data_IF_388629775891
#
_entry.id   IF_388629775891
#
_cell.length_a   1.000
_cell.length_b   1.000
_cell.length_c   1.000
_cell.angle_alpha   90.00
_cell.angle_beta   90.00
_cell.angle_gamma   90.00
#
_symmetry.space_group_name_H-M   'P 1'
#
loop_
_entity.id
_entity.type
_entity.pdbx_description
1 polymer ?
#
# COMPACT_ATOMS: atom_id res chain seq x y z
N UNK A 1 18.84 -4.77 54.34
CA UNK A 1 18.34 -4.83 53.18
C UNK A 1 17.07 -5.85 53.70
N UNK A 2 17.45 -7.30 53.91
CA UNK A 2 17.53 -8.53 53.52
C UNK A 2 16.16 -8.75 54.99
N UNK A 3 16.45 -8.28 56.74
CA UNK A 3 15.39 -8.70 57.59
C UNK A 3 13.90 -7.47 57.30
N UNK A 4 14.17 -6.55 56.63
CA UNK A 4 12.93 -5.18 56.56
C UNK A 4 11.91 -6.12 55.50
N UNK A 5 12.66 -6.67 54.08
CA UNK A 5 12.15 -7.75 52.58
C UNK A 5 11.42 -8.86 53.72
N UNK A 6 11.88 -9.29 54.78
CA UNK A 6 10.98 -10.55 55.41
C UNK A 6 9.99 -10.16 56.28
N UNK A 7 9.92 -8.68 56.49
CA UNK A 7 9.07 -7.84 57.01
C UNK A 7 7.51 -8.05 55.57
N UNK A 8 8.42 -7.11 55.01
CA UNK A 8 7.22 -7.15 53.97
C UNK A 8 6.57 -7.83 52.62
N UNK A 9 6.92 -9.48 53.27
CA UNK A 9 6.92 -10.62 52.66
C UNK A 9 5.45 -10.73 52.47
N UNK A 10 4.68 -10.73 51.51
CA UNK A 10 2.97 -11.55 51.56
C UNK A 10 3.52 -12.81 51.26
N UNK A 11 2.82 -13.63 52.33
CA UNK A 11 2.48 -15.09 51.74
C UNK A 11 1.53 -15.34 51.54
N UNK A 12 0.90 -14.90 50.59
CA UNK A 12 -0.31 -15.10 49.61
C UNK A 12 -0.11 -16.21 48.50
N UNK A 13 -1.30 -16.99 48.19
CA UNK A 13 -1.15 -17.82 47.29
C UNK A 13 -1.43 -16.92 45.56
N UNK A 14 -0.52 -17.87 44.84
CA UNK A 14 0.08 -16.74 43.96
C UNK A 14 -1.24 -16.11 43.19
N UNK A 15 -2.41 -16.62 42.93
CA UNK A 15 -3.77 -16.63 42.37
C UNK A 15 -3.95 -15.18 43.07
N UNK A 16 -3.80 -14.63 43.86
CA UNK A 16 -4.28 -13.63 44.49
C UNK A 16 -2.87 -12.30 44.14
N UNK A 17 -2.23 -12.77 44.07
CA UNK A 17 -0.77 -12.04 43.59
C UNK A 17 -0.57 -11.59 41.93
N UNK A 18 -0.65 -12.76 41.16
CA UNK A 18 -0.58 -12.53 39.54
C UNK A 18 0.87 -12.24 39.39
N UNK A 19 2.22 -11.86 40.35
CA UNK A 19 3.09 -11.55 40.22
C UNK A 19 3.39 -12.82 39.34
N UNK A 20 4.49 -12.27 38.25
CA UNK A 20 5.79 -13.27 37.53
C UNK A 20 6.36 -12.30 37.47
N UNK A 21 8.18 -13.54 37.35
CA UNK A 21 9.42 -12.82 37.24
C UNK A 21 9.76 -13.91 36.03
N UNK A 22 9.97 -13.44 34.40
CA UNK A 22 10.00 -13.96 33.39
C UNK A 22 11.26 -13.47 32.74
N UNK A 23 12.29 -14.12 32.32
CA UNK A 23 13.02 -13.75 30.85
C UNK A 23 12.03 -13.56 30.00
N UNK A 24 13.04 -12.76 28.71
CA UNK A 24 12.13 -12.07 27.97
C UNK A 24 11.66 -13.16 26.59
N UNK A 25 10.83 -13.48 25.81
CA UNK A 25 10.35 -14.43 25.10
C UNK A 25 11.64 -14.45 24.19
N UNK A 26 11.56 -15.93 23.40
CA UNK A 26 12.73 -16.32 22.46
C UNK A 26 12.44 -15.29 21.09
N UNK A 27 13.52 -14.47 20.47
CA UNK A 27 13.22 -13.75 19.32
C UNK A 27 12.22 -14.67 18.20
N UNK A 28 11.13 -14.36 18.13
CA UNK A 28 10.54 -15.01 17.57
C UNK A 28 11.53 -14.46 15.22
N UNK A 29 11.57 -15.47 14.61
CA UNK A 29 12.27 -14.97 13.51
C UNK A 29 11.40 -14.23 12.51
N UNK A 30 10.30 -13.68 12.69
CA UNK A 30 9.11 -12.18 12.27
C UNK A 30 9.68 -10.55 13.28
N UNK A 31 9.55 -11.20 14.15
CA UNK A 31 10.32 -9.92 14.52
C UNK A 31 12.08 -9.81 14.66
N UNK A 32 12.95 -10.44 14.48
CA UNK A 32 13.95 -10.20 13.50
C UNK A 32 13.74 -9.91 12.60
N UNK A 33 13.45 -10.31 11.51
CA UNK A 33 13.07 -9.32 10.37
C UNK A 33 12.19 -7.93 10.28
N UNK A 34 11.45 -7.51 11.18
CA UNK A 34 10.95 -6.44 11.52
C UNK A 34 11.78 -5.71 11.98
N UNK A 35 12.81 -5.63 13.01
CA UNK A 35 14.09 -5.21 13.29
C UNK A 35 15.22 -4.56 12.12
N UNK A 36 15.14 -5.32 11.91
CA UNK A 36 16.29 -5.32 10.30
C UNK A 36 15.38 -4.57 9.17
N UNK A 37 14.63 -4.70 9.54
CA UNK A 37 13.53 -4.20 8.33
C UNK A 37 13.59 -1.89 9.00
N UNK A 38 13.66 -1.95 9.94
CA UNK A 38 13.69 -0.87 10.70
C UNK A 38 14.88 0.01 10.70
N UNK A 39 15.97 -0.86 10.50
CA UNK A 39 17.27 -0.72 10.61
C UNK A 39 17.38 -0.30 9.19
N UNK A 40 17.15 -0.85 8.12
CA UNK A 40 17.34 -0.63 6.79
C UNK A 40 16.86 0.43 6.54
N UNK A 41 15.54 0.90 6.96
CA UNK A 41 14.76 1.96 6.19
C UNK A 41 14.95 3.51 7.53
N UNK A 42 15.64 2.76 8.60
CA UNK A 42 16.62 4.24 8.83
C UNK A 42 17.64 4.62 8.15
N UNK A 43 18.38 3.66 8.14
CA UNK A 43 19.92 3.45 7.14
C UNK A 43 19.53 4.33 5.30
N UNK A 44 18.41 3.89 5.05
CA UNK A 44 17.59 4.69 3.97
C UNK A 44 17.59 5.93 3.94
N UNK A 45 16.88 6.21 5.15
CA UNK A 45 16.44 7.65 5.36
C UNK A 45 17.65 8.58 5.59
N UNK A 46 18.10 8.15 6.27
CA UNK A 46 20.08 8.96 6.44
C UNK A 46 20.77 9.33 5.21
N UNK A 47 20.56 8.15 4.14
CA UNK A 47 21.25 7.86 2.94
C UNK A 47 20.17 9.17 1.90
N UNK A 48 19.35 9.30 2.24
CA UNK A 48 17.94 9.54 1.08
C UNK A 48 18.17 11.45 1.83
N UNK A 49 18.65 11.59 2.62
CA UNK A 49 18.29 13.26 3.08
C UNK A 49 19.52 13.58 3.70
N UNK A 50 19.90 14.59 2.96
CA UNK A 50 21.41 15.33 3.43
C UNK A 50 21.30 16.02 4.31
N UNK A 51 20.21 16.45 4.92
CA UNK A 51 19.86 17.62 5.92
C UNK A 51 19.46 16.50 7.44
N UNK A 52 20.17 15.24 7.22
CA UNK A 52 19.57 14.62 8.48
C UNK A 52 21.32 14.25 9.16
N UNK A 53 21.72 14.34 10.26
CA UNK A 53 23.03 14.37 10.57
C UNK A 53 23.05 12.37 10.92
N UNK A 54 23.78 12.35 10.40
CA UNK A 54 24.14 10.35 10.51
C UNK A 54 24.51 10.39 11.83
N UNK A 55 23.83 9.79 12.55
CA UNK A 55 24.09 9.02 13.96
C UNK A 55 24.30 7.82 13.83
N UNK A 56 25.11 6.49 14.52
CA UNK A 56 25.32 5.58 14.65
C UNK A 56 24.58 5.00 15.34
N UNK A 57 24.11 3.68 14.63
CA UNK A 57 22.93 2.91 15.16
C UNK A 57 23.10 2.54 16.81
N UNK A 58 24.16 2.53 17.33
CA UNK A 58 23.89 2.61 18.43
C UNK A 58 23.44 3.43 19.53
N UNK A 59 24.11 4.74 18.90
CA UNK A 59 23.17 6.18 20.10
C UNK A 59 22.40 6.55 19.25
N UNK A 60 21.70 6.40 18.14
CA UNK A 60 20.36 6.73 17.79
C UNK A 60 18.97 6.59 18.77
N UNK A 61 18.03 7.72 19.10
CA UNK A 61 17.27 7.43 19.90
C UNK A 61 16.55 6.97 19.45
N UNK A 62 15.75 6.71 18.33
CA UNK A 62 14.68 6.26 17.95
C UNK A 62 14.80 4.74 17.28
N UNK A 63 16.21 4.08 17.44
CA UNK A 63 16.21 2.64 16.65
C UNK A 63 16.41 1.83 18.32
N UNK A 64 17.12 3.18 19.12
CA UNK A 64 17.05 2.40 20.57
C UNK A 64 15.96 2.38 21.26
N UNK A 65 14.72 3.46 21.14
CA UNK A 65 13.57 2.88 21.67
C UNK A 65 12.73 2.11 21.22
N UNK A 66 13.20 2.04 19.44
CA UNK A 66 12.24 0.77 19.40
C UNK A 66 12.90 -0.94 20.05
N UNK A 67 14.04 -0.99 20.07
CA UNK A 67 14.80 -1.97 20.53
C UNK A 67 14.43 -2.48 22.02
N UNK A 68 13.84 -1.00 22.46
CA UNK A 68 13.62 -1.19 24.02
C UNK A 68 12.17 -1.50 24.20
N UNK A 69 11.18 -0.83 23.58
CA UNK A 69 9.90 -1.37 23.40
C UNK A 69 9.46 -2.39 22.96
N UNK A 70 10.42 -3.11 22.33
CA UNK A 70 10.50 -4.71 21.61
C UNK A 70 11.22 -5.77 22.62
N UNK A 71 11.66 -5.12 23.71
CA UNK A 71 12.04 -5.94 24.91
C UNK A 71 10.74 -6.13 26.00
N UNK A 72 9.82 -4.99 26.15
CA UNK A 72 8.93 -4.81 26.91
C UNK A 72 7.84 -5.22 26.21
N UNK A 73 7.41 -5.63 24.91
CA UNK A 73 6.49 -6.34 24.53
C UNK A 73 6.91 -8.50 24.61
N UNK A 74 8.66 -8.49 24.86
CA UNK A 74 8.51 -9.54 24.32
C UNK A 74 8.45 -10.23 26.27
N UNK A 75 8.99 -9.37 26.94
CA UNK A 75 8.91 -9.90 28.55
C UNK A 75 6.94 -9.86 29.13
N UNK A 76 6.15 -8.95 28.75
CA UNK A 76 4.77 -9.46 28.35
C UNK A 76 4.20 -10.43 27.86
N UNK A 77 4.73 -10.67 26.62
CA UNK A 77 4.54 -12.17 25.94
C UNK A 77 5.01 -13.46 26.52
N UNK A 78 6.14 -13.23 27.08
CA UNK A 78 6.25 -14.44 28.28
C UNK A 78 5.60 -14.34 29.05
N UNK A 79 5.40 -13.59 30.07
CA UNK A 79 4.25 -13.15 31.12
C UNK A 79 2.74 -13.72 31.08
N UNK A 80 2.47 -13.34 29.89
CA UNK A 80 0.83 -13.61 29.26
C UNK A 80 0.94 -15.32 29.05
N UNK A 81 1.89 -15.72 28.28
CA UNK A 81 1.82 -17.01 27.71
C UNK A 81 1.81 -17.97 29.41
N UNK A 82 2.74 -17.76 30.13
CA UNK A 82 3.01 -18.68 31.22
C UNK A 82 1.95 -18.21 32.65
N UNK A 83 1.63 -17.17 32.33
CA UNK A 83 0.48 -16.86 33.12
C UNK A 83 -0.92 -17.37 32.72
N UNK A 84 -1.21 -17.01 31.74
CA UNK A 84 -2.32 -18.10 30.92
C UNK A 84 -2.23 -19.55 31.29
N UNK A 85 -1.18 -20.23 30.88
CA UNK A 85 -1.22 -21.78 31.39
C UNK A 85 -1.68 -21.85 33.07
N UNK A 86 -0.96 -21.42 34.03
CA UNK A 86 -1.18 -21.35 35.64
C UNK A 86 -2.49 -21.32 35.72
N UNK A 87 -2.89 -19.76 35.07
CA UNK A 87 -4.54 -20.10 35.64
C UNK A 87 -5.61 -20.60 34.90
N UNK A 88 -4.94 -21.36 33.93
CA UNK A 88 -5.80 -22.56 32.85
C UNK A 88 -5.96 -23.78 33.60
N UNK A 89 -4.80 -24.23 34.44
CA UNK A 89 -4.82 -25.44 35.29
C UNK A 89 -5.05 -25.07 36.78
N UNK A 90 -5.67 -24.07 36.89
CA UNK A 90 -6.63 -23.52 38.02
C UNK A 90 -8.17 -23.17 37.85
N UNK A 91 -7.88 -23.69 37.05
CA UNK A 91 -9.84 -23.78 35.69
C UNK A 91 -10.05 -22.50 35.80
N UNK A 92 -9.81 -21.33 35.60
CA UNK A 92 -9.79 -19.96 35.58
C UNK A 92 -10.24 -19.16 34.38
N UNK A 93 -11.23 -19.31 34.25
CA UNK A 93 -11.72 -18.41 32.86
C UNK A 93 -10.82 -17.16 31.96
N UNK A 94 -10.05 -17.09 31.12
CA UNK A 94 -9.17 -16.19 30.97
C UNK A 94 -10.09 -15.35 30.10
N UNK A 95 -10.81 -15.31 28.79
CA UNK A 95 -10.69 -14.82 27.95
C UNK A 95 -12.29 -14.41 28.04
N UNK A 96 -12.13 -13.08 27.91
CA UNK A 96 -13.29 -11.85 28.03
C UNK A 96 -14.64 -12.56 27.19
N UNK A 97 -15.46 -12.81 26.96
CA UNK A 97 -16.55 -12.99 26.45
C UNK A 97 -17.32 -12.14 25.64
N UNK A 98 -17.43 -11.90 23.94
CA UNK A 98 -17.65 -10.80 23.58
C UNK A 98 -19.28 -10.27 23.61
N UNK A 99 -20.24 -11.38 24.12
CA UNK A 99 -21.41 -10.43 25.22
C UNK A 99 -21.66 -10.12 26.35
N UNK A 100 -20.05 -9.75 26.75
CA UNK A 100 -19.89 -9.10 28.58
C UNK A 100 -19.72 -7.76 28.42
N UNK A 101 -20.99 -7.03 28.33
CA UNK A 101 -20.61 -5.21 28.37
C UNK A 101 -20.50 -4.51 29.35
N UNK A 102 -19.56 -4.77 30.36
CA UNK A 102 -18.63 -3.73 31.45
C UNK A 102 -17.95 -2.68 31.21
N UNK A 103 -17.69 -1.73 31.93
CA UNK A 103 -16.88 0.02 32.01
C UNK A 103 -16.05 -0.83 31.90
N UNK A 104 -15.37 -0.26 30.27
CA UNK A 104 -14.02 -0.67 29.68
C UNK A 104 -13.34 0.63 30.37
N UNK A 105 -11.67 0.66 30.31
CA UNK A 105 -10.98 1.79 30.74
C UNK A 105 -10.80 3.27 29.49
N UNK A 106 -11.53 2.49 28.40
CA UNK A 106 -11.52 3.90 27.77
C UNK A 106 -12.89 3.75 27.20
N UNK A 107 -13.66 4.88 26.86
CA UNK A 107 -14.91 5.42 26.59
C UNK A 107 -14.68 4.15 25.07
N UNK A 108 -16.55 3.87 24.40
CA UNK A 108 -16.45 3.93 22.92
C UNK A 108 -16.05 4.75 22.15
N UNK A 109 -16.72 5.84 22.56
CA UNK A 109 -16.47 7.09 21.68
C UNK A 109 -15.21 8.03 21.88
N UNK A 110 -14.30 7.33 22.81
CA UNK A 110 -12.90 7.45 22.36
C UNK A 110 -12.36 6.46 21.54
N UNK A 111 -12.83 5.25 21.63
CA UNK A 111 -12.27 4.13 20.50
C UNK A 111 -12.88 4.60 19.25
N UNK A 112 -13.65 4.94 18.82
CA UNK A 112 -14.34 5.30 17.76
C UNK A 112 -12.96 6.56 17.36
N UNK A 113 -12.91 7.48 17.92
CA UNK A 113 -12.27 8.59 17.60
C UNK A 113 -10.60 7.66 16.97
N UNK A 114 -10.49 6.58 17.84
CA UNK A 114 -8.86 5.99 17.99
C UNK A 114 -8.92 5.27 16.38
N UNK A 115 -10.41 4.84 16.06
CA UNK A 115 -11.05 3.79 14.76
C UNK A 115 -10.33 5.03 13.27
N UNK A 116 -11.34 6.02 13.74
CA UNK A 116 -11.31 6.83 12.24
C UNK A 116 -10.11 7.52 12.16
N UNK A 117 -9.15 7.43 12.89
CA UNK A 117 -7.66 8.11 12.66
C UNK A 117 -6.75 6.82 12.18
N UNK A 118 -7.24 5.69 12.56
CA UNK A 118 -6.12 4.42 11.72
C UNK A 118 -7.12 4.19 10.36
N UNK A 119 -8.26 4.11 10.39
CA UNK A 119 -8.76 3.75 8.89
C UNK A 119 -7.86 5.17 7.84
N UNK A 120 -8.37 6.07 8.51
CA UNK A 120 -7.62 7.51 7.83
C UNK A 120 -5.66 7.16 6.70
N UNK A 121 -5.33 6.78 8.00
CA UNK A 121 -3.49 6.94 7.95
C UNK A 121 -3.58 5.30 6.79
N UNK A 122 -4.63 4.25 6.72
CA UNK A 122 -4.46 2.97 6.41
C UNK A 122 -4.59 3.80 4.71
N UNK A 123 -5.86 4.41 4.60
CA UNK A 123 -6.43 5.05 3.65
C UNK A 123 -5.06 5.49 2.93
N UNK A 124 -4.97 6.88 3.45
CA UNK A 124 -3.32 7.70 3.43
C UNK A 124 -2.48 6.96 2.65
N UNK A 125 -2.02 6.18 3.49
CA UNK A 125 -0.96 5.11 2.92
C UNK A 125 -1.27 4.36 1.77
N UNK A 126 -2.46 3.46 1.88
CA UNK A 126 -3.16 3.11 0.45
C UNK A 126 -2.90 3.75 -1.12
N UNK A 127 -3.77 5.49 -0.42
CA UNK A 127 -3.52 6.33 -1.66
C UNK A 127 -2.15 6.13 -2.45
N UNK A 128 -1.37 7.25 -1.50
CA UNK A 128 0.04 6.98 -1.59
C UNK A 128 0.62 6.25 -2.48
N UNK A 129 0.73 4.59 -2.09
CA UNK A 129 1.27 3.39 -3.26
C UNK A 129 0.24 3.83 -4.38
N UNK A 130 -1.09 3.70 -4.64
CA UNK A 130 -1.47 3.86 -5.90
C UNK A 130 -0.98 4.78 -6.81
N UNK A 131 -0.60 5.93 -5.91
CA UNK A 131 0.03 6.95 -6.70
C UNK A 131 1.62 6.87 -7.28
N UNK A 132 2.04 6.16 -6.33
CA UNK A 132 3.27 5.56 -6.82
C UNK A 132 3.27 4.40 -7.88
N UNK A 133 2.57 3.13 -7.83
CA UNK A 133 2.31 2.65 -8.73
C UNK A 133 1.51 3.05 -10.31
N UNK A 134 0.63 4.20 -10.26
CA UNK A 134 0.99 4.28 -11.55
C UNK A 134 1.78 5.20 -12.51
N UNK A 135 2.63 6.32 -11.12
CA UNK A 135 4.19 6.68 -11.92
C UNK A 135 4.91 5.58 -12.46
N UNK A 136 5.01 5.09 -11.54
CA UNK A 136 5.74 3.61 -12.37
C UNK A 136 5.27 3.02 -13.22
N UNK A 137 3.99 2.86 -13.84
CA UNK A 137 3.54 2.20 -14.63
C UNK A 137 3.42 2.93 -16.09
N UNK A 138 3.66 4.75 -15.73
CA UNK A 138 3.72 5.48 -16.89
C UNK A 138 5.08 5.96 -17.00
N UNK A 139 5.77 5.71 -16.49
CA UNK A 139 7.87 5.68 -16.71
C UNK A 139 8.11 4.86 -17.95
N UNK A 140 7.18 3.31 -17.13
CA UNK A 140 7.78 1.83 -17.97
C UNK A 140 6.46 2.14 -19.09
N UNK A 141 5.39 2.56 -19.42
CA UNK A 141 4.71 2.74 -20.14
C UNK A 141 5.65 3.56 -21.46
N UNK A 142 6.45 4.47 -21.08
CA UNK A 142 7.32 5.64 -22.25
C UNK A 142 8.07 4.72 -22.43
N UNK A 143 9.32 4.20 -21.60
CA UNK A 143 10.16 2.88 -21.95
C UNK A 143 10.10 2.23 -23.06
N UNK A 144 9.10 1.71 -22.97
CA UNK A 144 8.25 -0.01 -23.75
C UNK A 144 7.68 0.88 -24.74
N UNK A 145 7.00 1.90 -25.43
CA UNK A 145 7.11 3.01 -26.63
C UNK A 145 8.25 3.17 -27.07
N UNK A 146 9.61 3.71 -26.33
CA UNK A 146 10.24 3.88 -26.56
C UNK A 146 11.32 2.75 -27.34
N UNK A 147 11.68 1.67 -26.65
CA UNK A 147 11.91 0.31 -27.26
C UNK A 147 11.41 -0.30 -28.19
N UNK A 148 9.95 -0.20 -28.42
CA UNK A 148 9.30 -0.43 -29.47
C UNK A 148 9.20 0.06 -30.75
N UNK A 149 9.88 1.32 -30.72
CA UNK A 149 9.91 1.95 -31.62
C UNK A 149 11.68 1.80 -32.18
N UNK A 150 12.76 1.63 -31.13
CA UNK A 150 13.81 1.53 -31.65
C UNK A 150 13.96 0.16 -32.32
N UNK A 151 13.06 -1.07 -31.94
CA UNK A 151 12.70 -2.43 -32.34
C UNK A 151 12.36 -2.37 -33.73
N UNK A 152 11.15 -1.46 -34.08
CA UNK A 152 11.16 -1.47 -35.71
C UNK A 152 11.95 -0.89 -36.26
N UNK A 153 12.45 0.56 -35.93
CA UNK A 153 13.28 1.08 -36.54
C UNK A 153 14.93 0.17 -37.22
N UNK A 154 14.95 -0.77 -36.18
CA UNK A 154 16.10 -2.69 -36.24
C UNK A 154 15.37 -3.45 -37.27
N UNK A 155 14.21 -3.37 -36.89
CA UNK A 155 13.52 -4.34 -37.92
C UNK A 155 13.27 -4.35 -39.36
N UNK A 156 13.04 -2.58 -39.43
CA UNK A 156 12.87 -2.09 -40.65
C UNK A 156 14.39 -2.08 -41.58
N UNK A 157 15.74 -1.79 -40.72
CA UNK A 157 16.98 -1.79 -41.03
C UNK A 157 17.49 -3.23 -41.50
N UNK A 158 17.24 -3.97 -40.93
CA UNK A 158 17.74 -5.62 -41.13
C UNK A 158 16.53 -5.83 -42.00
N UNK A 159 15.71 -5.41 -42.66
CA UNK A 159 14.57 -5.32 -43.77
C UNK A 159 15.43 -5.44 -44.92
N UNK A 160 16.00 -3.59 -44.91
CA UNK A 160 16.13 -3.11 -46.07
C UNK A 160 17.72 -3.83 -46.39
N UNK A 161 18.64 -4.05 -45.44
CA UNK A 161 20.03 -4.82 -45.46
C UNK A 161 20.04 -5.89 -46.79
N UNK A 162 18.43 -7.23 -45.80
CA UNK A 162 18.44 -8.42 -46.72
C UNK A 162 17.75 -7.61 -47.88
N UNK A 163 16.73 -7.21 -48.42
CA UNK A 163 16.67 -6.64 -49.61
C UNK A 163 18.02 -5.97 -50.62
N UNK A 164 18.84 -5.45 -49.87
CA UNK A 164 20.13 -5.02 -50.58
C UNK A 164 20.95 -6.01 -50.82
N UNK A 165 20.90 -6.83 -50.04
CA UNK A 165 21.89 -8.27 -50.45
C UNK A 165 21.27 -9.15 -51.44
N UNK A 166 19.63 -9.25 -51.29
CA UNK A 166 19.27 -9.81 -52.62
C UNK A 166 19.19 -8.84 -53.84
N UNK A 167 19.37 -7.96 -54.39
CA UNK A 167 19.45 -6.59 -54.59
C UNK A 167 20.99 -7.18 -55.49
N UNK A 168 22.10 -7.09 -55.16
CA UNK A 168 23.25 -7.69 -55.58
C UNK A 168 23.45 -9.11 -55.58
N UNK A 169 22.63 -9.73 -55.82
CA UNK A 169 22.52 -11.38 -56.67
C UNK A 169 23.19 -12.03 -54.93
N UNK A 170 23.37 -11.80 -54.07
CA UNK A 170 23.92 -12.96 -53.09
C UNK A 170 23.08 -13.70 -52.38
N UNK A 171 21.69 -13.43 -52.37
CA UNK A 171 20.72 -14.46 -52.28
C UNK A 171 19.65 -14.65 -53.60
N UNK A 172 19.53 -16.23 -53.12
CA UNK A 172 18.86 -16.64 -54.41
C UNK A 172 17.08 -16.66 -53.75
N UNK A 173 17.07 -16.74 -52.93
CA UNK A 173 15.52 -17.15 -52.56
C UNK A 173 14.84 -15.88 -51.58
N UNK A 174 13.63 -15.30 -51.59
CA UNK A 174 12.79 -14.22 -51.25
C UNK A 174 12.15 -14.59 -50.07
N UNK A 175 12.45 -15.60 -49.45
CA UNK A 175 11.50 -16.20 -48.16
C UNK A 175 11.23 -15.39 -47.10
N UNK A 176 12.22 -14.28 -46.72
CA UNK A 176 12.33 -12.99 -45.70
C UNK A 176 10.88 -12.42 -45.96
N UNK A 177 10.04 -12.43 -46.85
CA UNK A 177 9.20 -11.63 -47.03
C UNK A 177 8.03 -12.14 -47.13
N UNK A 178 7.85 -13.47 -47.28
CA UNK A 178 6.51 -14.22 -46.86
C UNK A 178 6.40 -14.37 -45.64
N UNK A 179 6.63 -14.62 -44.43
CA UNK A 179 6.64 -14.79 -42.79
C UNK A 179 5.95 -13.20 -42.72
N UNK A 180 5.75 -12.79 -42.76
CA UNK A 180 5.92 -11.33 -42.19
C UNK A 180 4.17 -10.22 -42.49
N UNK A 181 3.49 -11.05 -43.20
CA UNK A 181 2.31 -9.92 -43.55
C UNK A 181 0.96 -10.30 -43.55
N UNK A 182 0.33 -11.85 -44.12
CA UNK A 182 -0.95 -12.27 -44.46
C UNK A 182 -0.93 -13.39 -43.38
N UNK A 183 -0.21 -14.47 -42.92
CA UNK A 183 -0.68 -15.50 -42.34
C UNK A 183 -1.15 -14.95 -41.05
N UNK A 184 0.19 -14.59 -40.16
CA UNK A 184 0.40 -14.17 -38.38
C UNK A 184 -1.11 -13.18 -38.61
N UNK A 185 -1.41 -11.97 -39.51
CA UNK A 185 -2.16 -11.32 -38.95
C UNK A 185 -4.16 -11.99 -39.27
N UNK A 186 -4.32 -12.75 -39.89
CA UNK A 186 -5.38 -14.11 -39.98
C UNK A 186 -5.48 -14.92 -39.31
N UNK A 187 -4.12 -15.73 -38.31
CA UNK A 187 -4.18 -16.44 -37.29
C UNK A 187 -4.61 -15.71 -36.02
N UNK A 188 -3.72 -14.39 -35.99
CA UNK A 188 -4.20 -13.59 -34.95
C UNK A 188 -5.58 -13.25 -34.58
N UNK A 189 -6.06 -12.66 -35.83
CA UNK A 189 -7.73 -12.60 -35.96
C UNK A 189 -8.56 -13.34 -35.59
N UNK A 190 -8.42 -14.88 -35.83
CA UNK A 190 -9.72 -16.09 -35.66
C UNK A 190 -8.96 -16.67 -34.04
N UNK A 191 -7.55 -16.06 -33.64
CA UNK A 191 -7.49 -16.60 -31.89
C UNK A 191 -8.19 -15.62 -31.38
N UNK A 192 -8.40 -14.42 -31.20
CA UNK A 192 -9.36 -13.33 -30.85
C UNK A 192 -10.70 -13.52 -31.29
N UNK A 193 -11.14 -13.90 -32.12
CA UNK A 193 -12.63 -14.06 -32.55
C UNK A 193 -12.94 -14.92 -32.96
N UNK A 194 -12.35 -16.45 -33.45
CA UNK A 194 -12.45 -17.42 -34.38
C UNK A 194 -13.05 -17.13 -35.63
N UNK A 195 -12.55 -18.16 -36.31
CA UNK A 195 -13.42 -17.94 -37.93
C UNK A 195 -14.44 -17.52 -38.27
N UNK A 196 -14.51 -16.35 -38.96
CA UNK A 196 -16.04 -15.56 -38.76
C UNK A 196 -16.90 -15.13 -38.00
N UNK A 197 -15.96 -14.66 -36.90
CA UNK A 197 -16.89 -13.66 -35.71
C UNK A 197 -16.32 -12.54 -36.10
N UNK A 198 -17.60 -11.75 -35.44
CA UNK A 198 -17.55 -10.49 -35.72
C UNK A 198 -16.69 -9.36 -35.22
N UNK A 199 -16.05 -8.77 -35.76
CA UNK A 199 -14.65 -8.24 -36.08
C UNK A 199 -15.19 -6.75 -35.20
N UNK A 200 -16.21 -6.08 -35.28
CA UNK A 200 -16.21 -4.65 -35.83
C UNK A 200 -17.40 -4.37 -34.02
N UNK A 201 -17.31 -3.80 -32.95
CA UNK A 201 -18.12 -3.49 -32.01
C UNK A 201 -17.52 -3.80 -30.94
N UNK A 202 -16.48 -4.51 -30.97
CA UNK A 202 -15.89 -4.43 -29.15
C UNK A 202 -14.73 -3.46 -29.20
N UNK A 203 -15.12 -2.24 -29.26
CA UNK A 203 -14.37 -1.17 -28.75
C UNK A 203 -15.45 -0.05 -28.44
N UNK A 204 -16.87 -0.26 -28.04
CA UNK A 204 -17.45 0.64 -27.48
C UNK A 204 -17.64 0.55 -26.21
N UNK A 205 -17.22 1.50 -25.12
CA UNK A 205 -17.19 1.33 -23.75
C UNK A 205 -18.48 1.09 -23.78
N UNK A 206 -18.81 -0.18 -22.54
CA UNK A 206 -20.32 -0.41 -22.73
C UNK A 206 -20.42 0.83 -20.83
N UNK A 207 -21.53 1.22 -20.29
CA UNK A 207 -21.69 1.63 -19.42
C UNK A 207 -21.02 1.77 -18.17
N UNK A 208 -20.19 0.54 -18.15
CA UNK A 208 -19.47 -0.16 -17.05
C UNK A 208 -17.81 0.35 -16.82
N UNK A 209 -17.56 0.08 -18.41
CA UNK A 209 -16.15 0.59 -18.25
C UNK A 209 -15.69 2.11 -18.86
N UNK A 210 -16.79 2.85 -18.80
CA UNK A 210 -16.15 4.68 -18.27
C UNK A 210 -16.28 4.97 -16.92
N UNK A 211 -16.58 4.04 -15.95
CA UNK A 211 -16.60 4.69 -14.56
C UNK A 211 -15.16 4.33 -13.89
N UNK A 212 -14.58 4.28 -14.68
CA UNK A 212 -13.10 3.90 -13.85
C UNK A 212 -11.50 5.00 -14.24
N UNK A 213 -12.15 6.06 -14.45
CA UNK A 213 -11.07 7.43 -14.80
C UNK A 213 -11.76 8.37 -14.67
N UNK A 214 -11.17 9.02 -13.50
CA UNK A 214 -12.17 10.09 -12.60
C UNK A 214 -12.67 11.56 -13.83
N UNK A 215 -13.77 12.01 -13.88
CA UNK A 215 -13.91 12.60 -14.58
C UNK A 215 -15.98 13.08 -14.80
N UNK A 216 -15.82 13.69 -13.58
CA UNK A 216 -17.42 14.31 -13.37
C UNK A 216 -18.52 13.98 -14.49
N UNK A 217 -19.62 12.83 -14.15
CA UNK A 217 -20.92 12.48 -14.86
C UNK A 217 -21.66 13.30 -14.97
N UNK A 218 -21.50 14.40 -15.65
CA UNK A 218 -22.64 15.06 -15.88
C UNK A 218 -23.87 14.83 -16.28
N UNK A 219 -24.78 13.87 -14.92
CA UNK A 219 -25.86 13.91 -15.18
C UNK A 219 -26.89 14.44 -15.74
N UNK A 220 -27.68 14.23 -16.76
CA UNK A 220 -29.26 14.94 -17.49
C UNK A 220 -30.09 14.69 -16.12
N UNK A 221 -30.05 16.58 -15.76
CA UNK A 221 -31.00 16.30 -14.61
C UNK A 221 -32.34 16.77 -15.54
N UNK A 222 -33.24 15.91 -14.97
CA UNK A 222 -34.80 16.04 -15.16
C UNK A 222 -34.79 17.46 -15.23
N UNK A 223 -35.95 17.81 -15.95
CA UNK A 223 -36.80 19.43 -16.07
C UNK A 223 -37.06 19.47 -14.44
N UNK A 224 -36.64 20.86 -13.72
CA UNK A 224 -37.36 21.55 -13.00
C UNK A 224 -36.66 23.10 -13.12
N UNK A 225 -37.84 24.14 -13.08
CA UNK A 225 -37.08 25.52 -13.25
C UNK A 225 -36.78 25.58 -12.17
N UNK A 226 -35.50 25.98 -12.14
CA UNK A 226 -35.21 26.55 -10.87
C UNK A 226 -33.18 27.57 -10.80
N UNK A 227 -34.11 28.70 -10.80
CA UNK A 227 -32.92 30.21 -10.50
C UNK A 227 -31.74 29.91 -10.85
N UNK A 228 -31.45 30.66 -11.61
CA UNK A 228 -30.18 30.87 -11.61
C UNK A 228 -29.16 32.11 -10.83
N UNK A 229 -28.90 32.10 -10.28
CA UNK A 229 -27.89 32.78 -9.20
C UNK A 229 -27.33 33.46 -9.76
N UNK A 230 -27.27 34.77 -10.88
CA UNK A 230 -25.97 35.43 -11.44
C UNK A 230 -25.19 35.78 -10.18
N UNK A 231 -23.78 35.19 -10.69
CA UNK A 231 -22.96 36.46 -9.69
C UNK A 231 -23.11 37.86 -9.65
N UNK A 232 -23.17 38.70 -8.27
CA UNK A 232 -23.14 39.95 -7.92
C UNK A 232 -22.06 40.38 -8.84
N UNK A 233 -22.17 41.58 -9.40
CA UNK A 233 -21.33 42.64 -9.61
C UNK A 233 -20.51 43.34 -9.12
N UNK A 234 -18.91 43.18 -9.69
CA UNK A 234 -17.45 43.76 -8.66
C UNK A 234 -17.82 44.62 -7.83
N UNK A 235 -18.80 45.61 -7.91
CA UNK A 235 -19.42 46.45 -7.24
C UNK A 235 -19.62 46.27 -5.82
N UNK A 236 -20.75 44.82 -6.06
CA UNK A 236 -21.49 44.54 -5.11
C UNK A 236 -20.81 43.51 -4.03
N UNK A 237 -19.37 42.90 -4.98
CA UNK A 237 -18.55 42.20 -3.99
C UNK A 237 -17.98 42.87 -2.65
N UNK A 238 -17.75 44.20 -3.31
CA UNK A 238 -16.35 45.05 -2.56
C UNK A 238 -17.67 45.49 -1.14
N UNK A 239 -18.72 45.81 -1.59
CA UNK A 239 -19.71 46.31 -0.09
C UNK A 239 -19.79 45.22 0.96
N UNK A 240 -19.65 44.17 0.82
CA UNK A 240 -20.33 43.16 0.97
C UNK A 240 -18.38 42.54 2.35
N UNK A 241 -17.67 43.14 1.84
CA UNK A 241 -16.57 42.79 2.34
C UNK A 241 -16.23 44.00 3.10
N UNK A 242 -17.40 45.21 3.47
CA UNK A 242 -16.52 46.32 3.91
C UNK A 242 -17.74 46.27 5.10
N UNK A 243 -18.62 45.35 5.40
CA UNK A 243 -19.34 44.88 6.53
C UNK A 243 -19.26 43.80 7.18
N UNK A 244 -17.89 43.33 6.91
CA UNK A 244 -17.71 42.05 8.26
C UNK A 244 -16.16 42.74 8.82
N UNK A 245 -16.33 43.75 8.44
CA UNK A 245 -14.88 44.75 9.36
C UNK A 245 -15.73 45.48 10.89
#
# INVERSE_FOLDING_TARGET
>A
MNAKCTEFRLNIDWIERLDMINEPAPLAPEMAMQLEKEEQKRANMFAGNAKLKYEEPSKDPVLNDFKREMQFHRQAQAAVVEGIQKLHALGVTTKRPDDYFAEMAKTDEHMQKVRKHLLAKQEGQAKSEKVKQIREQRKMGKKMQQQARLRKEAEKKETMDKLKKFRKGKLKNLDFLEDSKTETKRKAKNKKFGFGGRKKGKKRNDRMSSMGIGGKSKGKMGNRPGKVTKRPGKAQRNRSKSRNK
#
